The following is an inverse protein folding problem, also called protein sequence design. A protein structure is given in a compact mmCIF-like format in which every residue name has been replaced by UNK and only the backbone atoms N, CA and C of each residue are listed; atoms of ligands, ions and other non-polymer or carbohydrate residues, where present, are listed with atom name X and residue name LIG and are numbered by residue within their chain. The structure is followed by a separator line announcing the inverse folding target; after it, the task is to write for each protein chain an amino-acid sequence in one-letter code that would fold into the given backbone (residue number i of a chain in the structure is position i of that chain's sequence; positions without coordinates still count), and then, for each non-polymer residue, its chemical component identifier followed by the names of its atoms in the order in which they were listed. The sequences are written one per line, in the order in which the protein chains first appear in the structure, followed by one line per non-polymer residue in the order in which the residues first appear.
data_IF_360724261784
#
_entry.id   IF_360724261784
#
_cell.length_a   1.000
_cell.length_b   1.000
_cell.length_c   1.000
_cell.angle_alpha   90.00
_cell.angle_beta   90.00
_cell.angle_gamma   90.00
#
_symmetry.space_group_name_H-M   'P 1'
#
loop_
_entity.id
_entity.type
_entity.pdbx_description
1 polymer ?
#
# COMPACT_ATOMS: atom_id res chain seq x y z
N UNK A 1 -2.35 5.20 -12.43
CA UNK A 1 -1.84 4.80 -11.47
C UNK A 1 -0.55 5.62 -11.13
N UNK A 2 0.76 5.71 -12.01
CA UNK A 2 1.71 6.03 -12.16
C UNK A 2 1.63 7.89 -11.19
N UNK A 3 0.05 8.79 -11.42
CA UNK A 3 0.36 10.01 -11.40
C UNK A 3 -0.89 9.66 -9.83
N UNK A 4 -1.69 8.86 -9.44
CA UNK A 4 -1.86 8.67 -8.47
C UNK A 4 -1.18 8.26 -7.12
N UNK A 5 -0.02 7.82 -7.45
CA UNK A 5 1.01 6.86 -7.17
C UNK A 5 1.92 8.25 -6.14
N UNK A 6 2.27 9.22 -7.58
CA UNK A 6 3.41 10.16 -7.48
C UNK A 6 2.64 11.66 -6.03
N UNK A 7 1.12 11.85 -6.53
CA UNK A 7 0.25 12.78 -6.08
C UNK A 7 0.46 12.49 -4.38
N UNK A 8 0.14 11.02 -4.37
CA UNK A 8 -0.52 10.52 -3.23
C UNK A 8 0.38 10.78 -2.00
N UNK A 9 1.71 10.46 -2.41
CA UNK A 9 2.77 10.32 -2.13
C UNK A 9 3.29 11.82 -1.40
N UNK A 10 3.05 12.96 -2.26
CA UNK A 10 3.57 14.44 -2.07
C UNK A 10 2.60 14.57 -0.97
N UNK A 11 1.17 14.14 -1.35
CA UNK A 11 0.03 14.47 0.24
C UNK A 11 0.56 13.91 1.47
N UNK A 12 0.30 12.67 0.95
CA UNK A 12 0.77 11.45 2.49
C UNK A 12 1.93 12.03 3.00
N UNK A 13 2.66 12.34 2.60
CA UNK A 13 4.52 12.65 3.55
C UNK A 13 4.97 13.76 3.28
N UNK A 14 3.86 15.14 3.28
CA UNK A 14 4.29 16.47 3.17
C UNK A 14 4.39 16.46 4.82
N UNK A 15 5.83 17.48 5.29
CA UNK A 15 6.06 17.14 6.68
C UNK A 15 6.49 16.13 7.50
N UNK A 16 6.82 14.89 6.85
CA UNK A 16 7.49 14.09 6.92
C UNK A 16 9.12 13.37 6.21
N UNK A 17 8.34 13.38 4.93
CA UNK A 17 9.86 13.36 4.26
C UNK A 17 9.91 14.74 3.50
N UNK A 18 11.52 15.37 3.07
CA UNK A 18 11.72 16.37 2.66
C UNK A 18 11.24 16.49 1.51
N UNK A 19 10.73 18.16 0.95
CA UNK A 19 10.26 18.54 0.09
C UNK A 19 10.59 18.03 -1.47
N UNK A 20 12.18 18.40 -1.44
CA UNK A 20 13.09 18.52 -2.34
C UNK A 20 12.85 16.92 -2.97
N UNK A 21 13.16 16.01 -2.27
CA UNK A 21 12.62 14.39 -2.36
C UNK A 21 11.51 14.34 -3.01
N UNK A 22 10.47 14.59 -2.49
CA UNK A 22 8.85 14.34 -2.73
C UNK A 22 8.74 14.74 -4.49
N UNK A 23 9.21 16.15 -4.52
CA UNK A 23 9.56 16.63 -5.90
C UNK A 23 10.29 16.68 -7.09
N UNK A 24 10.99 15.82 -6.72
CA UNK A 24 12.14 14.64 -7.21
C UNK A 24 11.20 13.43 -8.11
N UNK A 25 10.11 12.80 -7.21
CA UNK A 25 9.20 11.77 -7.42
C UNK A 25 8.81 11.97 -9.43
N UNK A 26 9.44 10.56 -10.03
CA UNK A 26 9.25 11.00 -11.53
C UNK A 26 7.77 9.94 -11.89
N UNK A 27 6.72 10.63 -12.59
CA UNK A 27 5.53 9.74 -12.82
C UNK A 27 6.45 8.93 -13.82
N UNK A 28 7.12 9.07 -15.20
CA UNK A 28 7.65 8.22 -15.91
C UNK A 28 8.14 7.14 -15.27
N UNK A 29 9.48 7.21 -14.73
CA UNK A 29 10.00 6.22 -13.73
C UNK A 29 9.23 5.51 -12.76
N UNK A 30 8.04 6.41 -12.70
CA UNK A 30 6.78 5.22 -11.76
C UNK A 30 6.26 4.61 -12.97
N UNK A 31 5.94 4.83 -14.22
CA UNK A 31 4.84 4.32 -15.37
C UNK A 31 5.71 3.07 -15.80
N UNK A 32 6.99 2.80 -16.11
CA UNK A 32 8.11 1.94 -16.37
C UNK A 32 7.73 0.92 -14.84
N UNK A 33 8.07 1.53 -13.98
CA UNK A 33 7.82 0.50 -12.46
C UNK A 33 6.24 -0.06 -12.78
N UNK A 34 5.28 0.69 -13.24
CA UNK A 34 4.23 -0.34 -12.86
C UNK A 34 3.67 -1.20 -14.42
N UNK A 35 4.24 -1.00 -15.70
CA UNK A 35 4.79 -1.52 -16.73
C UNK A 35 5.24 -3.31 -16.73
N UNK A 36 6.24 -3.21 -15.91
CA UNK A 36 7.43 -4.03 -15.16
C UNK A 36 6.23 -5.19 -14.23
N UNK A 37 5.25 -4.18 -13.11
CA UNK A 37 4.43 -4.98 -12.71
C UNK A 37 3.10 -6.06 -12.92
N UNK A 38 2.71 -5.06 -13.58
CA UNK A 38 1.61 -5.34 -14.61
C UNK A 38 1.74 -6.95 -15.39
N UNK A 39 2.68 -7.08 -15.81
CA UNK A 39 3.23 -8.16 -16.76
C UNK A 39 3.95 -9.54 -15.58
N UNK A 40 4.03 -9.37 -14.28
CA UNK A 40 4.21 -10.43 -13.40
C UNK A 40 2.96 -11.13 -13.02
N UNK A 41 3.05 -12.56 -12.76
CA UNK A 41 2.25 -13.03 -12.24
C UNK A 41 1.35 -13.22 -11.00
N UNK A 42 2.79 -13.23 -10.20
CA UNK A 42 2.39 -12.87 -8.61
C UNK A 42 1.79 -11.75 -8.21
N UNK A 43 1.53 -10.80 -9.20
CA UNK A 43 1.16 -9.29 -8.71
C UNK A 43 0.32 -9.04 -9.13
N UNK A 44 -0.28 -8.68 -7.74
CA UNK A 44 -1.94 -8.66 -7.60
C UNK A 44 -1.91 -7.22 -7.74
N UNK A 45 -2.62 -6.14 -8.72
CA UNK A 45 -3.40 -5.12 -8.90
C UNK A 45 -4.81 -4.56 -8.83
N UNK A 46 -5.19 -3.47 -7.95
CA UNK A 46 -6.32 -3.42 -7.73
C UNK A 46 -6.47 -1.88 -7.87
N UNK A 47 -7.50 -1.18 -9.00
CA UNK A 47 -7.76 0.10 -9.48
C UNK A 47 -9.04 0.23 -8.76
N UNK A 48 -9.34 1.85 -8.37
CA UNK A 48 -10.48 2.18 -8.20
C UNK A 48 -10.86 3.45 -9.21
N UNK A 49 -11.92 3.17 -9.66
CA UNK A 49 -12.03 4.15 -11.22
C UNK A 49 -12.93 5.29 -10.73
N UNK A 50 -13.52 6.44 -10.86
CA UNK A 50 -14.87 7.11 -10.99
C UNK A 50 -15.11 7.12 -12.31
N UNK A 51 -16.61 7.64 -12.10
CA UNK A 51 -17.67 7.93 -12.81
C UNK A 51 -17.22 7.93 -14.56
N UNK A 52 -16.10 9.02 -14.73
CA UNK A 52 -15.44 9.02 -16.14
C UNK A 52 -14.49 8.19 -16.08
N UNK A 53 -14.58 7.02 -16.00
CA UNK A 53 -13.14 5.96 -16.20
C UNK A 53 -12.03 6.37 -15.73
N UNK A 54 -12.06 7.66 -14.84
CA UNK A 54 -9.92 7.77 -14.25
C UNK A 54 -9.77 6.79 -13.15
N UNK A 55 -8.64 6.58 -12.92
CA UNK A 55 -8.02 5.69 -12.00
C UNK A 55 -8.00 7.08 -10.91
N UNK A 56 -8.08 6.73 -9.36
CA UNK A 56 -8.62 7.86 -8.38
C UNK A 56 -7.88 7.30 -7.67
N UNK A 57 -7.70 5.81 -7.13
CA UNK A 57 -6.90 5.14 -6.57
C UNK A 57 -6.39 4.19 -6.54
N UNK A 58 -5.57 3.18 -6.46
CA UNK A 58 -4.98 1.36 -6.47
C UNK A 58 -4.62 1.13 -5.20
N UNK A 59 -4.53 -0.44 -5.56
CA UNK A 59 -3.62 -1.43 -4.38
C UNK A 59 -3.00 -2.04 -4.74
N UNK A 60 -1.91 -2.40 -4.35
CA UNK A 60 -1.33 -3.90 -4.78
C UNK A 60 -0.39 -4.50 -3.90
N UNK A 61 -0.11 -6.18 -4.06
CA UNK A 61 0.59 -6.56 -3.39
C UNK A 61 1.28 -8.14 -4.05
N UNK A 62 2.33 -8.40 -3.21
CA UNK A 62 2.99 -9.60 -4.15
C UNK A 62 3.27 -10.34 -2.81
N UNK A 63 4.39 -11.54 -2.84
CA UNK A 63 4.98 -11.83 -2.08
C UNK A 63 6.52 -11.39 -2.06
N UNK A 64 7.25 -10.43 -0.96
CA UNK A 64 8.33 -9.99 -1.42
C UNK A 64 9.72 -10.84 -1.47
N UNK A 65 10.83 -10.72 -1.68
CA UNK A 65 12.07 -11.72 -1.42
C UNK A 65 12.17 -11.75 -0.35
N UNK A 66 12.07 -10.35 0.29
CA UNK A 66 12.07 -10.68 1.79
C UNK A 66 11.67 -11.11 3.15
N UNK A 67 10.38 -11.81 2.34
CA UNK A 67 9.00 -12.82 3.07
C UNK A 67 9.62 -13.83 2.98
N UNK A 68 10.50 -14.51 4.23
CA UNK A 68 10.36 -15.90 4.55
C UNK A 68 9.35 -16.79 4.61
N UNK A 69 8.34 -15.75 5.45
CA UNK A 69 6.71 -16.32 6.00
C UNK A 69 6.17 -17.51 4.83
N UNK A 70 6.02 -18.64 5.25
CA UNK A 70 5.09 -19.58 4.63
C UNK A 70 3.64 -19.20 4.66
N UNK A 71 2.84 -19.49 3.29
CA UNK A 71 1.13 -18.93 2.97
C UNK A 71 0.89 -17.83 3.78
N UNK A 72 1.91 -16.58 2.99
CA UNK A 72 2.22 -15.22 3.21
C UNK A 72 2.52 -14.97 1.91
N UNK A 73 2.07 -12.90 2.11
CA UNK A 73 2.39 -11.87 1.27
C UNK A 73 2.54 -10.53 1.73
N UNK A 74 2.33 -9.65 0.74
CA UNK A 74 2.17 -8.51 1.22
C UNK A 74 1.84 -7.41 1.00
N UNK A 75 0.69 -6.11 1.49
CA UNK A 75 0.34 -5.19 0.73
C UNK A 75 1.25 -4.59 0.55
N UNK A 76 1.69 -3.70 -0.25
CA UNK A 76 2.70 -3.12 -1.02
C UNK A 76 2.65 -1.91 -1.45
N UNK A 77 1.28 -1.46 -1.21
CA UNK A 77 0.70 -0.09 -1.64
C UNK A 77 -0.32 -0.08 -1.61
N UNK A 78 -1.14 1.32 -1.28
CA UNK A 78 -2.65 1.29 -1.17
C UNK A 78 -2.48 2.32 -0.88
N UNK A 79 -3.20 3.29 -2.31
CA UNK A 79 -2.93 5.24 -2.60
C UNK A 79 -3.88 5.26 -2.78
N UNK A 80 -4.88 6.66 -2.39
CA UNK A 80 -6.17 7.15 -3.04
C UNK A 80 -5.76 8.86 -3.02
N UNK A 81 -6.09 9.34 -4.34
CA UNK A 81 -5.88 10.83 -4.56
C UNK A 81 -7.00 11.16 -3.21
N UNK A 82 -6.96 12.66 -2.73
CA UNK A 82 -7.30 12.93 -1.19
C UNK A 82 -8.27 13.51 -1.74
N UNK A 83 -8.76 13.82 -2.83
CA UNK A 83 -10.73 14.31 -3.38
C UNK A 83 -11.13 13.03 -3.36
N UNK A 84 -10.62 11.86 -3.28
CA UNK A 84 -11.57 10.79 -2.99
C UNK A 84 -10.89 9.68 -1.91
N UNK A 85 -10.29 10.73 -1.06
CA UNK A 85 -10.47 9.42 0.30
C UNK A 85 -11.88 9.92 0.98
N UNK A 86 -11.92 9.15 2.17
CA UNK A 86 -13.22 8.89 2.93
C UNK A 86 -14.56 8.34 2.39
N UNK A 87 -14.29 7.88 1.56
CA UNK A 87 -15.59 7.67 0.68
C UNK A 87 -15.94 6.36 0.61
N UNK A 88 -14.80 5.39 1.63
CA UNK A 88 -14.78 4.10 1.41
C UNK A 88 -13.95 3.04 0.50
N UNK A 89 -13.75 4.29 -0.35
CA UNK A 89 -12.53 2.90 -1.62
C UNK A 89 -11.28 2.43 -0.86
N UNK A 90 -10.71 3.01 0.15
CA UNK A 90 -9.46 2.38 0.86
C UNK A 90 -10.00 0.88 1.42
N UNK A 91 -10.90 0.79 2.03
CA UNK A 91 -11.91 -0.15 2.40
C UNK A 91 -12.04 -1.30 0.94
N UNK A 92 -13.24 -1.14 0.00
CA UNK A 92 -12.91 -1.61 -1.16
C UNK A 92 -11.71 -1.94 -1.90
N UNK A 93 -11.04 -1.70 -2.39
CA UNK A 93 -9.15 -1.79 -2.34
C UNK A 93 -8.83 -3.12 -1.47
N UNK A 94 -8.63 -2.51 -0.40
CA UNK A 94 -8.41 -3.52 0.45
C UNK A 94 -9.22 -4.80 0.87
N UNK A 95 -10.46 -5.39 0.76
CA UNK A 95 -11.07 -5.83 0.61
C UNK A 95 -10.59 -7.07 -0.73
N UNK A 96 -10.69 -6.61 -1.34
CA UNK A 96 -10.47 -6.83 -3.20
C UNK A 96 -9.28 -7.68 -3.18
N UNK A 97 -8.40 -7.33 -2.88
CA UNK A 97 -6.85 -7.67 -3.01
C UNK A 97 -6.90 -8.77 -1.86
N UNK A 98 -7.77 -8.70 -0.25
CA UNK A 98 -7.66 -9.78 0.31
C UNK A 98 -7.98 -11.13 -0.29
N UNK A 99 -9.51 -10.74 -0.93
CA UNK A 99 -10.36 -11.80 -1.36
C UNK A 99 -9.30 -12.61 -2.39
N UNK A 100 -7.95 -12.05 -3.27
CA UNK A 100 -7.48 -12.66 -3.89
C UNK A 100 -6.26 -13.72 -3.45
N UNK A 101 -5.89 -12.90 -2.09
CA UNK A 101 -5.16 -13.71 -1.22
C UNK A 101 -5.15 -14.53 -0.58
N UNK A 102 -6.74 -14.56 -0.22
CA UNK A 102 -7.49 -15.94 0.50
C UNK A 102 -7.38 -16.96 -0.80
N UNK A 103 -7.71 -16.80 -1.91
CA UNK A 103 -8.31 -17.66 -3.04
C UNK A 103 -6.41 -18.64 -3.32
N UNK A 104 -5.36 -18.03 -3.15
CA UNK A 104 -4.19 -17.51 -3.08
C UNK A 104 -3.69 -18.72 -1.76
N UNK A 105 -4.43 -19.03 -0.61
CA UNK A 105 -4.09 -19.74 0.15
C UNK A 105 -3.37 -19.11 1.45
N UNK A 106 -3.56 -17.81 1.17
CA UNK A 106 -2.40 -16.62 2.21
C UNK A 106 -2.97 -17.25 3.68
N UNK A 107 -2.37 -17.14 4.77
CA UNK A 107 -3.12 -17.05 5.72
C UNK A 107 -2.19 -15.45 6.71
N UNK A 108 -1.33 -15.25 6.18
CA UNK A 108 -0.81 -14.16 6.67
C UNK A 108 -0.62 -12.89 5.69
N UNK A 109 -0.98 -11.17 6.19
CA UNK A 109 -0.34 -10.50 4.95
C UNK A 109 0.12 -9.64 5.83
N UNK A 110 1.28 -9.35 5.50
CA UNK A 110 2.16 -7.97 5.77
C UNK A 110 2.30 -6.40 5.43
N UNK A 111 2.13 -5.23 6.03
CA UNK A 111 2.64 -4.22 5.59
C UNK A 111 3.02 -3.18 6.17
N UNK A 112 4.22 -2.40 5.67
CA UNK A 112 4.65 -1.63 5.99
C UNK A 112 4.50 -0.62 5.60
N UNK A 113 4.36 0.99 6.51
CA UNK A 113 4.16 2.24 6.66
C UNK A 113 4.80 3.02 8.01
N UNK A 114 5.39 4.03 7.33
CA UNK A 114 5.70 5.05 7.77
C UNK A 114 5.12 5.34 9.51
N UNK A 115 5.71 5.75 10.73
CA UNK A 115 5.38 5.57 11.80
C UNK A 115 4.36 6.89 11.91
N UNK A 116 4.88 8.06 11.12
CA UNK A 116 3.68 9.20 10.89
C UNK A 116 2.93 9.07 9.89
N UNK A 117 2.53 8.01 9.65
CA UNK A 117 1.59 7.84 8.81
C UNK A 117 0.07 7.27 9.33
N UNK A 118 -0.94 8.30 9.21
CA UNK A 118 -2.06 8.21 10.04
C UNK A 118 -2.99 6.64 9.33
N UNK A 119 -2.11 6.08 8.17
CA UNK A 119 -2.79 4.75 7.94
C UNK A 119 -2.56 3.62 9.09
N UNK A 120 -1.72 3.86 9.74
CA UNK A 120 -1.36 3.06 10.88
C UNK A 120 -2.66 2.71 11.78
N UNK A 121 -3.35 3.60 12.53
CA UNK A 121 -4.70 3.10 12.95
C UNK A 121 -5.29 2.53 12.18
N UNK A 122 -5.62 2.92 10.79
CA UNK A 122 -6.23 2.53 9.91
C UNK A 122 -6.32 0.80 9.01
N UNK A 123 -4.91 0.36 9.18
CA UNK A 123 -4.27 -0.94 9.80
C UNK A 123 -5.05 -1.54 10.91
N UNK A 124 -4.69 -1.11 11.89
CA UNK A 124 -4.74 -1.53 13.52
C UNK A 124 -6.71 -1.65 13.25
N UNK A 125 -7.62 -0.87 12.68
CA UNK A 125 -9.08 -1.14 12.64
C UNK A 125 -9.37 -2.35 11.99
N UNK A 126 -8.76 -2.33 10.98
CA UNK A 126 -8.97 -3.86 9.87
C UNK A 126 -7.93 -4.78 10.47
N UNK A 127 -7.60 -5.22 11.89
CA UNK A 127 -7.45 -6.17 12.12
C UNK A 127 -5.58 -6.40 11.99
N UNK A 128 -4.75 -5.37 11.42
CA UNK A 128 -3.50 -5.33 11.87
C UNK A 128 -2.77 -5.22 13.03
N UNK A 129 -2.35 -5.91 13.20
CA UNK A 129 -1.05 -6.11 14.72
C UNK A 129 0.36 -5.46 14.43
N UNK A 130 1.06 -4.67 15.02
CA UNK A 130 2.70 -4.52 14.66
C UNK A 130 3.36 -5.51 15.43
N UNK A 131 4.14 -5.82 14.60
CA UNK A 131 5.58 -7.04 14.46
C UNK A 131 6.62 -6.32 14.98
N UNK A 132 7.13 -4.92 14.50
CA UNK A 132 7.96 -4.31 14.86
C UNK A 132 8.24 -3.13 13.96
N UNK A 133 8.88 -2.47 15.16
CA UNK A 133 9.68 -0.85 13.99
C UNK A 133 10.81 -1.13 13.81
N UNK A 134 11.13 -0.57 12.67
CA UNK A 134 12.86 -0.48 11.85
C UNK A 134 13.16 1.07 11.28
N UNK A 135 14.40 1.27 11.78
CA UNK A 135 14.66 2.43 11.35
C UNK A 135 15.02 2.59 10.24
N UNK A 136 14.56 3.40 8.93
CA UNK A 136 14.89 3.41 7.55
C UNK A 136 15.44 4.85 7.34
N UNK A 137 16.03 4.93 6.15
CA UNK A 137 16.42 6.11 5.34
C UNK A 137 15.82 7.08 4.26
N UNK A 138 15.33 7.50 4.35
CA UNK A 138 14.91 8.23 2.38
C UNK A 138 14.77 9.94 2.71
N UNK A 139 15.13 10.28 1.44
CA UNK A 139 15.42 11.87 1.36
C UNK A 139 16.56 12.39 2.05
N UNK A 140 17.37 11.73 2.72
CA UNK A 140 18.59 11.85 3.62
C UNK A 140 18.02 12.14 5.18
N UNK A 141 16.91 12.04 5.36
CA UNK A 141 16.39 11.47 7.08
C UNK A 141 16.32 10.29 7.42
N UNK A 142 15.99 10.10 8.58
CA UNK A 142 16.05 8.94 9.68
C UNK A 142 14.53 8.80 10.08
N UNK A 143 14.02 7.84 9.52
CA UNK A 143 12.74 7.60 9.55
C UNK A 143 12.43 6.19 10.06
N UNK A 144 11.29 6.33 11.03
CA UNK A 144 10.95 5.03 11.55
C UNK A 144 9.85 4.24 10.44
N UNK A 145 9.93 2.77 10.28
CA UNK A 145 8.98 2.14 9.53
C UNK A 145 8.30 1.27 10.72
N UNK A 146 6.82 1.13 10.57
CA UNK A 146 6.46 -0.02 11.46
C UNK A 146 5.67 -1.25 10.36
N UNK A 147 6.28 -1.97 10.83
CA UNK A 147 5.58 -3.26 9.97
C UNK A 147 4.23 -4.40 10.71
N UNK A 148 2.95 -3.93 10.71
CA UNK A 148 2.14 -4.76 10.75
C UNK A 148 2.12 -5.97 9.96
N UNK A 149 0.92 -6.95 10.66
CA UNK A 149 1.01 -8.14 10.07
C UNK A 149 -0.79 -8.45 10.62
N UNK A 150 -1.61 -9.01 9.38
CA UNK A 150 -2.72 -9.72 9.55
C UNK A 150 -2.72 -10.80 9.70
N UNK A 151 -2.63 -11.59 10.85
CA UNK A 151 -2.52 -12.84 11.36
C UNK A 151 -4.08 -13.84 10.78
N UNK A 152 -5.04 -13.04 10.45
CA UNK A 152 -6.31 -13.55 10.11
C UNK A 152 -6.62 -12.83 8.83
N UNK A 153 -6.50 -13.27 7.51
CA UNK A 153 -7.29 -12.38 6.05
C UNK A 153 -8.81 -12.19 6.09
N UNK A 154 -9.23 -13.03 7.16
CA UNK A 154 -10.96 -12.81 7.22
C UNK A 154 -10.81 -11.59 8.14
N UNK A 155 -10.40 -11.24 8.64
CA UNK A 155 -10.42 -9.79 9.50
C UNK A 155 -10.84 -9.18 8.86
N UNK A 156 -10.14 -8.61 7.64
CA UNK A 156 -10.35 -8.05 7.11
C UNK A 156 -11.64 -7.78 6.26
N UNK A 157 -12.17 -9.39 6.14
CA UNK A 157 -13.09 -9.30 4.92
C UNK A 157 -14.38 -9.03 5.77
N UNK A 158 -14.25 -9.04 7.18
CA UNK A 158 -15.73 -9.47 8.38
C UNK A 158 -16.19 -7.75 8.58
N UNK A 159 -15.13 -6.74 8.60
CA UNK A 159 -15.12 -5.41 8.78
C UNK A 159 -15.91 -4.58 7.53
#
# INVERSE_FOLDING_TARGET
MARVHVDSWKTTYKGIIPDEFLNNLSYTQRNDLWMQAITQQDHFIMVAENFEGQIVGFADGWKKETNIVPHSGDLTSIYILESYQDKGMGKQLLQSLFKIFKQLGWQKVFVEVLEDNKTCEWYEYYGATLCKTVPIQIGGVLLNERIYEWNNIDDVLAR
#
